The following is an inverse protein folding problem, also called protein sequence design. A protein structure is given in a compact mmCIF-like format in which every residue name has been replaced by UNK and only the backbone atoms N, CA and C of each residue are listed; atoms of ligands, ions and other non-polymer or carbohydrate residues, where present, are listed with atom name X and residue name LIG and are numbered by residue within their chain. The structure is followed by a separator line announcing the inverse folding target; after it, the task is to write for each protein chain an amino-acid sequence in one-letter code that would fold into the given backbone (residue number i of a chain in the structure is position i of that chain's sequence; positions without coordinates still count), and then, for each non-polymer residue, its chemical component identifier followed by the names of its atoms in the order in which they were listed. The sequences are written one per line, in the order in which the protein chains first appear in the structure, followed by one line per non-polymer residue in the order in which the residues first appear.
data_IF_657127151560
#
_entry.id   IF_657127151560
#
_cell.length_a   1.000
_cell.length_b   1.000
_cell.length_c   1.000
_cell.angle_alpha   90.00
_cell.angle_beta   90.00
_cell.angle_gamma   90.00
#
_symmetry.space_group_name_H-M   'P 1'
#
loop_
_entity.id
_entity.type
_entity.pdbx_description
1 polymer ?
#
# COMPACT_ATOMS: atom_id res chain seq x y z
N UNK A 1 -51.97 14.80 -39.20
CA UNK A 1 -51.74 14.05 -37.20
C UNK A 1 -50.48 13.15 -37.50
N UNK A 2 -49.76 13.18 -38.77
CA UNK A 2 -48.32 11.63 -38.18
C UNK A 2 -47.39 12.24 -37.64
N UNK A 3 -47.18 13.97 -38.00
CA UNK A 3 -45.66 14.41 -38.04
C UNK A 3 -45.47 14.73 -36.74
N UNK A 4 -46.34 14.69 -35.53
CA UNK A 4 -45.65 15.27 -34.45
C UNK A 4 -45.64 13.93 -33.12
N UNK A 5 -46.04 12.70 -34.16
CA UNK A 5 -45.61 11.44 -32.94
C UNK A 5 -44.51 10.47 -33.37
N UNK A 6 -43.42 11.14 -34.48
CA UNK A 6 -42.45 10.85 -34.95
C UNK A 6 -41.25 11.61 -34.02
N UNK A 7 -41.70 13.16 -34.16
CA UNK A 7 -40.98 13.65 -32.74
C UNK A 7 -40.53 13.54 -31.37
N UNK A 8 -41.51 13.08 -30.65
CA UNK A 8 -42.02 12.59 -29.46
C UNK A 8 -40.84 10.96 -29.14
N UNK A 9 -40.71 10.30 -30.23
CA UNK A 9 -40.07 9.15 -30.10
C UNK A 9 -38.73 9.49 -30.15
N UNK A 10 -38.26 10.30 -31.52
CA UNK A 10 -36.85 10.94 -31.51
C UNK A 10 -35.98 11.82 -29.76
N UNK A 11 -36.91 12.52 -29.62
CA UNK A 11 -36.58 12.92 -28.38
C UNK A 11 -36.77 11.82 -26.91
N UNK A 12 -37.03 10.87 -26.83
CA UNK A 12 -37.16 9.77 -26.09
C UNK A 12 -35.63 8.97 -26.53
N UNK A 13 -35.38 8.48 -27.54
CA UNK A 13 -34.01 7.53 -28.22
C UNK A 13 -33.25 9.00 -27.28
N UNK A 14 -32.99 10.15 -27.77
CA UNK A 14 -32.19 10.92 -27.41
C UNK A 14 -31.77 10.97 -26.21
N UNK A 15 -32.41 11.36 -24.99
CA UNK A 15 -32.35 11.43 -23.90
C UNK A 15 -32.06 9.83 -22.88
N UNK A 16 -32.10 8.52 -23.61
CA UNK A 16 -31.31 7.25 -23.66
C UNK A 16 -30.28 7.18 -23.24
N UNK A 17 -29.57 7.63 -24.59
CA UNK A 17 -27.88 7.50 -25.03
C UNK A 17 -27.07 8.39 -24.40
N UNK A 18 -27.62 9.52 -23.44
CA UNK A 18 -27.05 10.60 -22.61
C UNK A 18 -26.67 9.73 -21.55
N UNK A 19 -27.44 8.81 -20.77
CA UNK A 19 -27.40 8.09 -19.56
C UNK A 19 -26.18 6.97 -19.49
N UNK A 20 -25.50 6.47 -20.70
CA UNK A 20 -24.60 5.45 -20.84
C UNK A 20 -22.93 5.96 -20.71
N UNK A 21 -22.50 7.81 -20.48
CA UNK A 21 -21.56 8.20 -20.40
C UNK A 21 -21.28 8.30 -18.82
N UNK A 22 -21.18 7.51 -17.61
CA UNK A 22 -20.54 7.47 -16.58
C UNK A 22 -20.33 6.44 -16.28
N UNK A 23 -18.77 6.25 -17.07
CA UNK A 23 -17.58 5.70 -16.98
C UNK A 23 -16.99 6.63 -16.05
N UNK A 24 -16.58 5.86 -14.74
CA UNK A 24 -15.56 7.08 -13.92
C UNK A 24 -14.53 5.52 -13.93
N UNK A 25 -13.28 6.39 -14.89
CA UNK A 25 -12.39 5.64 -15.12
C UNK A 25 -11.97 5.88 -13.65
N UNK A 26 -11.55 5.00 -12.62
CA UNK A 26 -10.72 5.04 -11.71
C UNK A 26 -9.02 4.53 -12.28
N UNK A 27 -8.48 5.66 -12.33
CA UNK A 27 -7.37 5.78 -12.55
C UNK A 27 -6.15 4.76 -11.58
N UNK A 28 -6.27 3.54 -11.90
CA UNK A 28 -5.53 2.61 -10.77
C UNK A 28 -4.08 2.76 -11.19
N UNK A 29 -3.66 3.57 -10.46
CA UNK A 29 -2.18 4.22 -10.76
C UNK A 29 -1.87 2.83 -9.58
N UNK A 30 -1.33 1.63 -10.35
CA UNK A 30 -0.78 1.00 -9.80
C UNK A 30 0.50 1.44 -9.30
N UNK A 31 0.24 1.54 -8.05
CA UNK A 31 1.71 2.48 -7.23
C UNK A 31 2.50 0.90 -6.77
N UNK A 32 3.49 0.32 -7.47
CA UNK A 32 3.87 -0.67 -7.38
C UNK A 32 4.48 -0.03 -5.72
N UNK A 33 3.63 -0.93 -4.56
CA UNK A 33 3.89 -0.79 -2.86
C UNK A 33 5.07 -1.45 -2.82
N UNK A 34 6.41 -1.01 -2.68
CA UNK A 34 7.76 -1.78 -2.47
C UNK A 34 7.24 -2.27 -0.87
N UNK A 35 7.54 -3.49 -1.05
CA UNK A 35 7.18 -4.49 0.10
C UNK A 35 8.11 -3.75 1.66
N UNK A 36 7.22 -3.02 2.66
CA UNK A 36 7.75 -2.67 4.00
C UNK A 36 7.03 -3.15 4.77
N UNK A 37 7.94 -2.98 5.96
CA UNK A 37 7.62 -2.95 7.62
C UNK A 37 7.80 -2.47 8.47
N UNK A 38 7.37 -2.37 9.39
CA UNK A 38 7.14 -1.38 10.51
C UNK A 38 7.92 -1.95 11.56
N UNK A 39 9.15 -1.84 12.18
CA UNK A 39 10.08 -2.39 13.10
C UNK A 39 10.21 -1.39 13.99
N UNK A 40 10.32 -2.17 15.46
CA UNK A 40 10.51 -1.54 16.58
C UNK A 40 11.77 -1.79 17.32
N UNK A 41 13.05 -0.75 17.76
CA UNK A 41 13.87 -1.27 17.85
C UNK A 41 14.24 -1.48 19.21
N UNK A 42 14.76 -1.97 20.35
CA UNK A 42 15.81 -2.14 21.37
C UNK A 42 16.19 -0.52 21.31
N UNK A 43 15.91 0.05 22.75
CA UNK A 43 17.00 1.43 22.83
C UNK A 43 18.16 1.44 22.56
N UNK A 44 19.07 -0.06 22.80
CA UNK A 44 21.06 0.18 22.30
C UNK A 44 20.77 -0.06 21.20
N UNK A 45 19.74 -0.49 20.33
CA UNK A 45 20.12 -1.31 19.12
C UNK A 45 20.23 -0.06 18.07
N UNK A 46 21.62 -0.26 17.38
CA UNK A 46 21.32 0.74 16.10
C UNK A 46 20.96 0.24 15.00
N UNK A 47 20.42 1.17 13.59
CA UNK A 47 19.48 0.76 12.49
C UNK A 47 20.43 -0.11 11.81
N UNK A 48 22.07 0.18 11.70
CA UNK A 48 22.95 -0.28 11.20
C UNK A 48 23.21 -1.77 11.52
N UNK A 49 23.19 -1.95 12.69
CA UNK A 49 23.23 -3.29 13.48
C UNK A 49 22.29 -4.27 12.71
N UNK A 50 21.31 -3.87 12.57
CA UNK A 50 19.52 -4.82 12.33
C UNK A 50 20.11 -4.90 10.44
N UNK A 51 20.37 -3.31 9.37
CA UNK A 51 20.40 -3.89 8.53
C UNK A 51 21.31 -4.62 8.18
N UNK A 52 23.07 -4.75 8.87
CA UNK A 52 23.44 -5.38 8.93
C UNK A 52 23.66 -6.82 9.24
N UNK A 53 22.60 -7.55 9.97
CA UNK A 53 22.10 -8.61 10.72
C UNK A 53 21.35 -9.37 9.40
N UNK A 54 20.36 -8.20 8.64
CA UNK A 54 19.48 -8.77 7.68
C UNK A 54 19.92 -8.40 5.97
N UNK A 55 21.16 -8.17 6.14
CA UNK A 55 21.91 -7.69 4.73
C UNK A 55 21.72 -8.83 3.60
N UNK A 56 21.53 -10.28 3.97
CA UNK A 56 20.64 -10.81 2.96
C UNK A 56 19.36 -10.81 2.12
N UNK A 57 18.65 -10.63 3.21
CA UNK A 57 17.58 -10.12 2.54
C UNK A 57 17.16 -8.68 1.93
N UNK A 58 18.38 -7.74 1.99
CA UNK A 58 18.08 -6.60 1.52
C UNK A 58 17.43 -5.31 2.25
N UNK A 59 17.32 -5.62 3.68
CA UNK A 59 17.04 -5.12 4.73
C UNK A 59 17.14 -3.65 4.98
N UNK A 60 16.87 -2.65 4.45
CA UNK A 60 17.21 -1.57 4.35
C UNK A 60 16.26 -0.15 5.24
N UNK A 61 16.69 0.88 6.05
CA UNK A 61 15.79 1.72 6.88
C UNK A 61 15.45 2.92 5.39
N UNK A 62 13.88 3.33 5.05
CA UNK A 62 13.39 4.35 4.28
C UNK A 62 13.09 5.14 4.95
N UNK A 63 12.49 5.29 6.43
CA UNK A 63 11.75 6.37 6.70
C UNK A 63 11.77 5.89 8.38
N UNK A 64 12.16 7.04 9.37
CA UNK A 64 12.04 7.13 10.50
C UNK A 64 10.62 7.52 10.88
N UNK A 65 10.06 6.57 11.66
CA UNK A 65 8.46 6.47 12.08
C UNK A 65 8.51 7.35 13.61
N UNK A 66 9.03 6.79 14.18
CA UNK A 66 8.99 7.60 15.79
C UNK A 66 10.40 7.50 16.55
N UNK A 67 10.77 8.27 16.28
CA UNK A 67 12.46 8.25 17.07
C UNK A 67 12.42 7.93 18.80
N UNK A 68 11.25 8.78 19.12
CA UNK A 68 11.14 8.41 20.68
C UNK A 68 10.69 6.78 21.32
N UNK A 69 10.21 6.55 20.02
CA UNK A 69 9.44 4.37 20.17
C UNK A 69 10.79 3.59 19.50
N UNK A 70 11.68 4.48 18.80
CA UNK A 70 12.61 3.72 18.16
C UNK A 70 11.90 2.89 16.93
N UNK A 71 10.64 3.67 16.27
CA UNK A 71 9.97 3.11 15.26
C UNK A 71 10.03 3.39 13.98
N UNK A 72 10.90 2.39 13.11
CA UNK A 72 11.23 2.56 11.43
C UNK A 72 10.46 1.97 10.88
N UNK A 73 10.89 2.65 9.30
CA UNK A 73 9.96 1.87 8.19
C UNK A 73 11.30 0.73 7.45
N UNK A 74 11.30 -0.25 7.53
CA UNK A 74 12.42 -0.62 6.87
C UNK A 74 11.69 -1.53 5.11
N UNK A 75 12.36 -1.52 3.99
CA UNK A 75 12.19 -2.20 3.12
C UNK A 75 12.88 -3.46 3.14
N UNK A 76 12.71 -4.06 2.17
CA UNK A 76 13.39 -5.57 1.69
C UNK A 76 13.19 -5.90 0.70
N UNK A 77 14.02 -6.89 0.23
CA UNK A 77 14.11 -7.81 -1.23
C UNK A 77 12.57 -8.97 -1.02
N UNK A 78 11.55 -8.84 -1.42
CA UNK A 78 10.34 -9.77 -1.72
C UNK A 78 10.81 -11.28 -2.40
N UNK A 79 11.94 -11.14 -3.09
CA UNK A 79 12.35 -12.23 -3.68
C UNK A 79 12.87 -13.10 -3.03
N UNK A 80 13.24 -12.55 -2.06
CA UNK A 80 14.54 -13.31 -0.97
C UNK A 80 13.14 -14.24 0.29
N UNK A 81 12.76 -13.39 1.06
CA UNK A 81 11.95 -13.69 1.98
C UNK A 81 10.56 -13.10 1.16
N UNK A 82 9.24 -13.28 2.57
CA UNK A 82 7.93 -13.33 2.68
C UNK A 82 8.04 -12.39 3.75
N UNK A 83 6.76 -11.45 3.24
CA UNK A 83 6.77 -10.55 4.78
C UNK A 83 6.18 -10.84 6.01
N UNK A 84 5.81 -12.47 6.13
CA UNK A 84 5.41 -12.96 7.36
C UNK A 84 6.41 -13.52 7.94
N UNK A 85 7.26 -13.98 6.75
CA UNK A 85 8.54 -14.78 7.56
C UNK A 85 9.41 -13.87 7.93
N UNK A 86 9.98 -12.63 7.05
CA UNK A 86 10.61 -11.88 7.66
C UNK A 86 10.12 -11.40 8.88
N UNK A 87 9.13 -10.89 9.52
CA UNK A 87 8.17 -10.53 10.42
C UNK A 87 8.75 -11.65 11.40
N UNK A 88 8.28 -13.33 10.98
CA UNK A 88 8.87 -14.13 12.63
C UNK A 88 10.07 -13.93 12.55
N UNK A 89 10.63 -13.71 11.56
CA UNK A 89 12.53 -13.69 12.08
C UNK A 89 12.92 -12.41 12.69
N UNK A 90 12.48 -11.08 12.64
CA UNK A 90 12.56 -10.10 13.26
C UNK A 90 12.02 -10.36 14.62
N UNK A 91 10.59 -11.02 14.80
CA UNK A 91 10.28 -11.14 16.51
C UNK A 91 11.15 -12.04 17.31
N UNK A 92 11.99 -12.63 16.39
CA UNK A 92 12.92 -13.99 17.45
C UNK A 92 14.35 -13.13 17.56
N UNK A 93 14.38 -12.30 16.84
CA UNK A 93 15.59 -11.54 17.20
C UNK A 93 15.55 -10.42 18.63
N UNK A 94 17.02 -10.58 18.86
CA UNK A 94 17.05 -9.56 20.33
C UNK A 94 17.07 -8.47 20.02
N UNK A 95 17.65 -7.98 18.59
CA UNK A 95 17.66 -6.66 18.16
C UNK A 95 15.87 -5.99 18.08
N UNK A 96 14.94 -6.43 18.14
CA UNK A 96 13.83 -6.01 17.69
C UNK A 96 12.99 -6.50 18.75
N UNK A 97 12.20 -5.30 19.11
CA UNK A 97 11.07 -5.43 20.18
C UNK A 97 9.68 -5.81 19.58
N UNK A 98 9.70 -5.14 18.18
CA UNK A 98 8.00 -5.41 17.57
C UNK A 98 8.44 -5.18 16.33
N UNK A 99 8.00 -6.22 15.20
CA UNK A 99 7.84 -6.17 13.88
C UNK A 99 6.31 -6.33 13.46
N UNK A 100 6.09 -5.48 12.34
CA UNK A 100 4.76 -5.77 11.40
C UNK A 100 4.35 -5.10 9.96
N UNK A 101 3.79 -5.82 9.17
CA UNK A 101 3.68 -5.68 7.76
C UNK A 101 2.97 -3.55 7.94
N UNK A 102 3.27 -3.05 7.10
CA UNK A 102 2.88 -1.80 7.12
C UNK A 102 1.93 -1.51 6.16
N UNK A 103 0.96 -1.35 6.87
CA UNK A 103 -0.39 -1.49 5.99
C UNK A 103 -0.78 0.01 5.49
N UNK A 104 -1.09 0.07 4.63
CA UNK A 104 -1.62 1.55 3.77
C UNK A 104 -3.09 1.55 4.06
N UNK A 105 -3.29 2.33 4.93
CA UNK A 105 -4.85 2.65 5.65
C UNK A 105 -5.11 3.30 4.62
N UNK A 106 -6.56 3.01 4.00
CA UNK A 106 -7.30 3.38 2.72
C UNK A 106 -8.13 4.44 3.72
N UNK A 107 -8.49 5.75 3.57
CA UNK A 107 -9.27 6.34 4.47
C UNK A 107 -10.90 6.06 3.82
N UNK A 108 -11.25 5.59 4.91
CA UNK A 108 -13.35 5.30 4.05
C UNK A 108 -13.67 6.89 4.27
N UNK A 109 -13.62 7.17 2.89
CA UNK A 109 -14.63 8.59 1.88
C UNK A 109 -16.01 7.88 2.68
#
# INVERSE_FOLDING_TARGET
MLLNRLSSFFVMILLAVTLMTSCKTKDTQTSVTTPSILVQLYDATSVSVLESTYKNYSLEEQKVVSRPMNIFLFTFNSEKITDKALIEELKTSELVKEAQQNRTVQTRN
#
